data_IF_599967110230
#
_entry.id   IF_599967110230
#
_cell.length_a   1.000
_cell.length_b   1.000
_cell.length_c   1.000
_cell.angle_alpha   90.00
_cell.angle_beta   90.00
_cell.angle_gamma   90.00
#
_symmetry.space_group_name_H-M   'P 1'
#
loop_
_entity.id
_entity.type
_entity.pdbx_description
1 polymer ?
#
# COMPACT_ATOMS: atom_id res chain seq x y z
N UNK A 1 -3.14 26.55 -37.24
CA UNK A 1 -3.18 27.16 -35.69
C UNK A 1 -2.98 25.17 -35.29
N UNK A 2 -1.91 24.94 -34.96
CA UNK A 2 -1.26 23.85 -33.63
C UNK A 2 -0.18 23.77 -33.65
N UNK A 3 0.42 24.75 -33.11
CA UNK A 3 2.15 24.63 -32.88
C UNK A 3 2.17 23.52 -31.06
N UNK A 4 2.42 22.55 -31.41
CA UNK A 4 2.69 21.87 -30.27
C UNK A 4 4.13 21.99 -29.91
N UNK A 5 4.31 22.72 -28.74
CA UNK A 5 5.30 22.85 -27.57
C UNK A 5 5.52 20.98 -26.60
N UNK A 6 6.92 21.05 -27.22
CA UNK A 6 7.73 20.23 -26.04
C UNK A 6 7.97 20.15 -24.87
N UNK A 7 7.62 19.68 -23.74
CA UNK A 7 8.03 19.74 -22.45
C UNK A 7 9.26 20.40 -21.77
N UNK A 8 10.47 20.54 -22.95
CA UNK A 8 11.62 21.72 -22.63
C UNK A 8 11.29 22.51 -22.91
N UNK A 9 10.64 23.23 -23.59
CA UNK A 9 10.17 24.53 -23.53
C UNK A 9 10.07 25.00 -22.56
N UNK A 10 8.37 24.24 -21.58
CA UNK A 10 7.40 24.55 -20.65
C UNK A 10 8.55 24.99 -19.62
N UNK A 11 9.67 23.97 -19.40
CA UNK A 11 10.90 24.01 -18.03
C UNK A 11 11.43 25.67 -18.06
N UNK A 12 11.83 26.40 -19.37
CA UNK A 12 12.32 27.57 -19.61
C UNK A 12 11.59 28.50 -19.19
N UNK A 13 10.01 28.53 -19.22
CA UNK A 13 8.72 29.73 -19.27
C UNK A 13 8.57 29.91 -18.31
N UNK A 14 9.14 28.89 -16.72
CA UNK A 14 8.62 29.39 -15.40
C UNK A 14 10.03 30.15 -14.85
N UNK A 15 10.92 30.07 -15.47
CA UNK A 15 12.39 30.32 -14.87
C UNK A 15 12.69 32.09 -15.24
N UNK A 16 11.84 32.67 -15.94
CA UNK A 16 12.44 34.31 -16.06
C UNK A 16 11.42 35.19 -16.54
N UNK A 17 10.89 35.34 -14.86
CA UNK A 17 10.80 37.06 -14.91
C UNK A 17 10.72 37.40 -13.53
N UNK A 18 11.84 38.06 -13.04
CA UNK A 18 12.11 38.87 -11.83
C UNK A 18 12.54 40.36 -12.39
N UNK A 19 11.58 41.17 -12.22
CA UNK A 19 11.91 42.79 -12.65
C UNK A 19 10.59 43.41 -12.06
N UNK A 20 10.70 44.30 -11.46
CA UNK A 20 10.20 45.92 -10.69
C UNK A 20 8.70 45.96 -10.92
N UNK A 21 7.68 46.33 -9.58
CA UNK A 21 7.38 47.28 -9.28
C UNK A 21 7.51 47.77 -7.57
N UNK A 22 7.61 49.02 -6.98
CA UNK A 22 7.94 49.03 -5.70
C UNK A 22 6.97 49.31 -5.12
N UNK A 23 6.91 49.61 -3.33
CA UNK A 23 5.87 49.80 -2.38
C UNK A 23 4.75 49.45 -2.06
N UNK A 24 4.76 48.49 -0.69
CA UNK A 24 3.89 47.75 0.24
C UNK A 24 4.21 46.67 1.39
N UNK A 25 4.45 46.84 2.29
CA UNK A 25 4.56 45.97 3.58
C UNK A 25 3.15 45.01 3.14
N UNK A 26 3.53 43.96 2.70
CA UNK A 26 2.28 42.47 3.08
C UNK A 26 3.55 42.00 3.50
N UNK A 27 3.21 41.33 4.60
CA UNK A 27 3.54 40.65 5.80
C UNK A 27 3.99 39.23 4.78
N UNK A 28 5.33 38.53 4.96
CA UNK A 28 5.36 37.64 4.22
C UNK A 28 4.78 36.46 5.19
N UNK A 29 3.81 35.69 5.19
CA UNK A 29 3.22 34.67 6.08
C UNK A 29 3.10 33.63 4.91
N UNK A 30 3.53 32.36 4.70
CA UNK A 30 2.69 31.15 4.36
C UNK A 30 3.23 30.67 2.85
N UNK A 31 4.53 30.51 2.11
CA UNK A 31 4.44 29.11 1.72
C UNK A 31 4.48 27.99 2.65
N UNK A 32 3.63 27.68 2.96
CA UNK A 32 3.78 26.67 3.07
C UNK A 32 3.79 25.57 1.94
N UNK A 33 5.40 25.19 1.87
CA UNK A 33 6.68 23.72 1.18
C UNK A 33 5.30 23.08 2.10
N UNK A 34 4.79 22.00 1.09
CA UNK A 34 4.45 21.39 1.42
C UNK A 34 5.88 20.02 1.55
N UNK A 35 6.23 20.10 2.09
CA UNK A 35 7.67 19.05 2.95
C UNK A 35 7.51 17.70 1.77
N UNK A 36 8.32 17.99 0.86
CA UNK A 36 8.75 16.68 0.59
C UNK A 36 9.74 16.33 0.98
N UNK A 37 9.65 15.51 1.82
CA UNK A 37 10.00 14.64 2.66
C UNK A 37 10.39 13.75 1.45
N UNK A 38 12.01 13.72 1.12
CA UNK A 38 12.96 12.60 0.06
C UNK A 38 13.19 11.59 1.44
N UNK A 39 11.52 10.93 1.75
CA UNK A 39 11.49 9.39 2.60
C UNK A 39 12.95 8.30 1.94
N UNK A 40 14.06 8.57 2.81
CA UNK A 40 15.14 8.03 2.79
C UNK A 40 15.14 6.62 2.48
N UNK A 41 15.07 5.91 1.74
CA UNK A 41 15.61 4.50 1.14
C UNK A 41 15.18 3.38 2.36
N UNK A 42 13.46 3.53 2.96
CA UNK A 42 13.09 2.78 3.98
C UNK A 42 11.99 2.10 3.10
N UNK A 43 11.91 0.28 2.73
CA UNK A 43 11.31 0.17 1.91
C UNK A 43 10.28 -0.58 2.28
N UNK A 44 10.50 -0.31 4.07
CA UNK A 44 9.24 -0.62 4.89
C UNK A 44 7.80 0.07 4.60
N UNK A 45 6.45 -0.72 4.59
CA UNK A 45 5.43 -0.72 4.98
C UNK A 45 5.11 -0.39 6.28
N UNK A 46 4.85 1.26 6.49
CA UNK A 46 4.01 1.01 7.43
C UNK A 46 2.91 1.45 8.19
N UNK A 47 2.10 0.85 8.84
CA UNK A 47 0.49 0.86 9.12
C UNK A 47 0.37 1.13 10.39
N UNK A 48 -0.20 2.07 11.06
CA UNK A 48 -1.14 2.73 11.94
C UNK A 48 -2.51 2.20 12.41
N UNK A 49 -2.55 1.24 12.82
CA UNK A 49 -3.68 0.03 13.33
C UNK A 49 -4.93 1.50 14.23
N UNK A 50 -4.65 2.67 14.72
CA UNK A 50 -5.42 3.51 15.62
C UNK A 50 -5.66 4.66 14.05
N UNK A 51 -5.58 4.39 13.12
CA UNK A 51 -5.88 5.70 11.95
C UNK A 51 -7.18 4.65 11.74
N UNK A 52 -8.48 5.42 11.26
CA UNK A 52 -9.42 5.44 10.77
C UNK A 52 -9.66 3.74 9.72
N UNK A 53 -8.49 4.75 8.70
CA UNK A 53 -8.49 3.65 7.91
C UNK A 53 -8.22 2.42 7.96
N UNK A 54 -7.62 1.98 8.88
CA UNK A 54 -6.86 0.66 9.28
C UNK A 54 -7.62 0.25 10.62
N UNK A 55 -8.97 1.11 10.99
CA UNK A 55 -9.60 0.55 12.23
C UNK A 55 -9.93 -1.24 12.18
N UNK A 56 -10.39 -1.36 11.02
CA UNK A 56 -10.21 -3.11 11.13
C UNK A 56 -9.26 -4.05 11.62
N UNK A 57 -7.87 -3.50 11.91
CA UNK A 57 -6.97 -4.37 12.24
C UNK A 57 -7.12 -4.58 14.41
N UNK A 58 -7.83 -3.06 14.87
CA UNK A 58 -8.18 -3.07 15.89
C UNK A 58 -8.72 -4.49 16.44
N UNK A 59 -9.58 -5.24 15.85
CA UNK A 59 -10.15 -6.39 16.55
C UNK A 59 -9.41 -7.68 15.95
N UNK A 60 -9.40 -8.48 16.97
CA UNK A 60 -8.38 -9.48 16.36
C UNK A 60 -9.40 -10.77 15.91
N UNK A 61 -8.81 -11.05 14.87
CA UNK A 61 -9.65 -12.09 13.55
C UNK A 61 -10.08 -11.52 12.51
N UNK A 62 -9.89 -9.82 12.36
CA UNK A 62 -10.23 -9.35 11.58
C UNK A 62 -9.32 -8.77 10.40
N UNK A 63 -9.44 -8.76 9.00
CA UNK A 63 -8.62 -8.54 7.80
C UNK A 63 -8.45 -7.06 7.47
N UNK A 64 -7.20 -6.49 6.54
CA UNK A 64 -7.44 -5.50 6.19
C UNK A 64 -6.47 -5.48 4.67
N UNK A 65 -7.07 -5.71 3.46
CA UNK A 65 -6.59 -5.45 2.59
C UNK A 65 -5.78 -3.84 2.11
N UNK A 66 -4.61 -4.13 1.95
CA UNK A 66 -3.86 -3.05 1.38
C UNK A 66 -3.83 -2.89 -0.44
N UNK A 67 -4.19 -1.78 -0.76
CA UNK A 67 -4.37 -1.86 -2.16
C UNK A 67 -2.16 -1.66 -2.63
N UNK A 68 -2.33 -1.52 -4.13
CA UNK A 68 -1.01 -0.62 -4.26
C UNK A 68 -0.21 -0.15 -3.71
N UNK A 69 0.59 -0.16 -2.95
CA UNK A 69 1.62 0.54 -2.00
C UNK A 69 3.58 -0.01 -2.59
N UNK A 70 4.43 0.91 -1.44
CA UNK A 70 5.78 1.10 -1.83
C UNK A 70 6.55 -0.44 -1.94
N UNK A 71 5.57 -1.50 -1.54
CA UNK A 71 6.16 -3.01 -1.10
C UNK A 71 5.73 -3.55 -2.27
N UNK A 72 4.39 -3.46 -2.80
CA UNK A 72 3.85 -4.59 -4.10
C UNK A 72 2.74 -3.07 -4.76
N UNK A 73 3.90 -3.46 -5.88
CA UNK A 73 2.85 -2.01 -6.73
C UNK A 73 2.28 -2.88 -7.70
N UNK A 74 1.71 -3.98 -7.62
CA UNK A 74 0.93 -4.24 -8.76
C UNK A 74 -0.43 -5.43 -7.86
N UNK A 75 -0.08 -5.83 -6.56
CA UNK A 75 -1.61 -6.41 -6.23
C UNK A 75 -1.65 -5.88 -4.50
N UNK A 76 -0.66 -5.34 -3.89
CA UNK A 76 -1.13 -5.04 -2.72
C UNK A 76 -0.88 -6.26 -2.26
N UNK A 77 -1.31 -6.01 -0.67
CA UNK A 77 -0.80 -6.89 0.84
C UNK A 77 -2.12 -7.01 1.15
N UNK A 78 -2.58 -8.26 1.94
CA UNK A 78 -3.30 -8.59 2.81
C UNK A 78 -3.35 -8.73 3.75
N UNK A 79 -3.64 -7.92 4.78
CA UNK A 79 -3.17 -8.19 6.68
C UNK A 79 -4.14 -8.62 7.12
N UNK A 80 -4.09 -9.89 8.08
CA UNK A 80 -4.64 -10.52 8.49
C UNK A 80 -4.37 -10.41 10.63
N UNK A 81 -5.20 -9.95 11.12
CA UNK A 81 -4.82 -9.85 12.81
C UNK A 81 -5.16 -11.22 13.33
N UNK A 82 -3.75 -11.66 13.71
CA UNK A 82 -3.93 -13.44 14.43
C UNK A 82 -4.51 -13.51 15.70
N UNK A 83 -3.76 -12.51 16.33
CA UNK A 83 -3.59 -11.94 17.55
C UNK A 83 -3.38 -10.86 17.92
N UNK A 84 -3.61 -11.14 19.93
CA UNK A 84 -3.28 -9.25 19.88
C UNK A 84 -1.74 -8.79 19.94
N UNK A 85 -1.15 -9.65 19.58
CA UNK A 85 0.57 -9.55 18.54
C UNK A 85 1.12 -9.83 17.64
N UNK A 86 0.27 -10.37 16.80
CA UNK A 86 0.25 -10.94 15.37
C UNK A 86 -0.49 -10.46 14.67
N UNK A 87 0.55 -10.15 13.40
CA UNK A 87 -0.43 -9.87 11.91
C UNK A 87 0.44 -10.61 11.13
N UNK A 88 -0.39 -11.20 10.11
CA UNK A 88 0.03 -12.34 9.16
C UNK A 88 0.14 -10.70 7.86
N UNK A 89 1.11 -11.08 6.90
CA UNK A 89 1.30 -10.12 6.05
C UNK A 89 1.38 -10.89 4.41
N UNK A 90 0.21 -11.11 3.68
CA UNK A 90 0.33 -11.80 2.49
C UNK A 90 0.13 -10.87 1.39
N UNK A 91 1.24 -11.44 -0.05
CA UNK A 91 0.78 -10.88 -0.81
C UNK A 91 -0.66 -11.26 -1.81
N UNK A 92 -1.23 -10.31 -2.04
CA UNK A 92 -2.51 -10.29 -3.28
C UNK A 92 -2.59 -11.05 -4.05
N UNK A 93 -1.21 -11.54 -4.58
CA UNK A 93 -1.18 -11.89 -5.98
C UNK A 93 -1.34 -13.56 -5.57
N UNK A 94 -2.52 -13.89 -6.57
CA UNK A 94 -2.98 -14.89 -6.42
C UNK A 94 -1.62 -16.20 -7.09
N UNK A 95 -1.09 -17.18 -6.20
CA UNK A 95 -0.15 -17.72 -7.27
C UNK A 95 -0.86 -18.68 -8.23
N UNK A 96 -1.44 -18.83 -8.49
CA UNK A 96 -1.98 -19.94 -9.94
C UNK A 96 -1.85 -18.82 -11.72
N UNK A 97 -2.38 -17.76 -11.47
CA UNK A 97 -2.58 -16.99 -12.36
C UNK A 97 -2.10 -15.32 -12.17
N UNK A 98 -1.71 -15.04 -11.40
CA UNK A 98 -1.10 -13.54 -10.65
C UNK A 98 -2.14 -12.49 -10.78
N UNK A 99 -3.11 -13.03 -10.22
CA UNK A 99 -4.54 -12.03 -10.41
C UNK A 99 -4.99 -11.39 -8.68
N UNK A 100 -5.55 -10.27 -8.44
CA UNK A 100 -5.52 -9.86 -7.34
C UNK A 100 -6.33 -10.86 -6.61
N UNK A 101 -6.88 -11.08 -4.97
CA UNK A 101 -7.50 -11.86 -4.47
C UNK A 101 -8.00 -11.09 -4.06
N UNK A 102 -9.13 -11.40 -3.16
CA UNK A 102 -10.08 -10.53 -2.47
C UNK A 102 -9.65 -10.80 -1.14
N UNK A 103 -10.10 -10.10 -0.11
CA UNK A 103 -10.09 -10.18 1.31
C UNK A 103 -10.47 -11.08 1.72
N UNK A 104 -9.91 -12.17 3.24
CA UNK A 104 -10.67 -12.44 3.45
C UNK A 104 -12.06 -12.15 3.82
N UNK A 105 -13.22 -13.20 4.15
CA UNK A 105 -14.51 -13.39 4.09
C UNK A 105 -14.85 -13.56 5.62
N UNK A 106 -15.64 -13.08 6.73
CA UNK A 106 -16.20 -13.70 7.27
C UNK A 106 -17.77 -14.50 7.08
N UNK A 107 -18.36 -14.03 5.98
CA UNK A 107 -19.07 -14.71 5.26
C UNK A 107 -18.97 -16.72 4.57
N UNK A 108 -17.50 -16.56 4.49
CA UNK A 108 -17.26 -17.47 3.70
C UNK A 108 -16.18 -18.35 4.42
N UNK A 109 -16.67 -18.43 5.77
CA UNK A 109 -15.64 -19.04 6.49
C UNK A 109 -14.15 -18.66 6.71
N UNK A 110 -13.67 -17.77 6.59
CA UNK A 110 -12.19 -16.75 6.67
C UNK A 110 -11.59 -17.33 5.47
N UNK A 111 -12.27 -17.40 4.02
CA UNK A 111 -11.59 -17.42 3.27
C UNK A 111 -11.41 -16.55 2.00
N UNK A 112 -10.22 -16.42 1.50
CA UNK A 112 -9.79 -15.20 0.05
C UNK A 112 -10.31 -16.02 -0.43
N UNK A 113 -10.76 -15.58 -1.99
CA UNK A 113 -11.07 -16.66 -3.23
C UNK A 113 -10.43 -15.41 -4.05
N UNK A 114 -10.37 -16.06 -5.27
CA UNK A 114 -9.61 -15.10 -6.71
C UNK A 114 -10.87 -15.34 -7.38
N UNK A 115 -11.41 -14.47 -7.78
CA UNK A 115 -12.17 -14.50 -8.74
C UNK A 115 -12.30 -14.90 -10.32
N UNK A 116 -10.96 -14.53 -10.65
CA UNK A 116 -10.21 -15.12 -11.83
C UNK A 116 -10.70 -16.67 -12.31
N UNK A 117 -10.14 -17.69 -11.53
CA UNK A 117 -10.30 -18.98 -11.78
C UNK A 117 -11.09 -19.88 -10.15
N UNK A 118 -11.65 -19.61 -9.57
CA UNK A 118 -11.79 -19.80 -8.17
C UNK A 118 -10.46 -20.39 -7.18
N UNK A 119 -9.58 -19.91 -7.08
CA UNK A 119 -8.61 -20.16 -6.23
C UNK A 119 -9.21 -19.84 -4.74
N UNK A 120 -8.53 -20.26 -4.17
CA UNK A 120 -9.05 -20.25 -2.36
C UNK A 120 -8.18 -20.26 -1.32
N UNK A 121 -8.36 -19.51 -0.49
CA UNK A 121 -6.79 -19.40 0.34
C UNK A 121 -7.34 -19.63 1.91
N UNK A 122 -7.16 -20.05 2.98
CA UNK A 122 -7.44 -19.84 3.80
C UNK A 122 -6.69 -18.89 5.14
N UNK A 123 -6.73 -18.65 6.25
CA UNK A 123 -6.08 -17.77 6.86
C UNK A 123 -4.51 -17.95 7.22
N UNK A 124 -4.11 -19.03 7.14
CA UNK A 124 -2.57 -19.54 6.83
C UNK A 124 -2.01 -19.23 5.51
N UNK A 125 -2.80 -18.83 4.18
CA UNK A 125 -1.98 -18.34 3.06
C UNK A 125 -2.67 -19.30 2.12
N UNK A 126 -2.51 -20.85 2.81
CA UNK A 126 -2.45 -22.27 2.26
C UNK A 126 -3.81 -22.36 0.76
N UNK A 127 -3.73 -22.88 -0.01
CA UNK A 127 -5.28 -22.96 -0.99
C UNK A 127 -5.87 -24.02 -0.21
N UNK A 128 -6.77 -24.08 -0.62
CA UNK A 128 -8.07 -25.00 0.11
C UNK A 128 -9.35 -25.60 -1.26
N UNK A 129 -8.69 -24.72 -2.49
CA UNK A 129 -9.76 -25.32 -3.01
C UNK A 129 -9.48 -24.36 -4.68
N UNK A 130 -9.82 -24.59 -5.65
CA UNK A 130 -9.18 -24.14 -7.08
C UNK A 130 -7.68 -24.71 -7.85
N UNK A 131 -7.36 -24.04 -8.57
CA UNK A 131 -6.08 -24.25 -9.58
C UNK A 131 -4.82 -23.79 -9.04
N UNK A 132 -4.62 -23.09 -8.02
CA UNK A 132 -3.24 -22.43 -7.19
C UNK A 132 -3.16 -23.82 -6.55
N UNK A 133 -1.54 -24.16 -6.31
CA UNK A 133 -1.04 -25.16 -6.22
C UNK A 133 -0.17 -24.99 -4.70
N UNK A 134 0.52 -23.56 -4.28
CA UNK A 134 1.28 -23.05 -4.01
C UNK A 134 0.92 -22.00 -2.64
N UNK A 135 1.40 -21.68 -1.37
CA UNK A 135 0.98 -21.08 -0.67
C UNK A 135 0.85 -19.53 -1.05
N UNK A 136 -0.14 -18.29 -0.49
CA UNK A 136 0.69 -17.53 -1.05
C UNK A 136 1.67 -16.74 -0.55
N UNK A 137 2.37 -15.94 -0.88
CA UNK A 137 3.71 -15.23 -0.45
C UNK A 137 3.42 -14.41 0.64
N UNK A 138 4.14 -14.69 2.01
CA UNK A 138 4.56 -13.72 3.02
C UNK A 138 5.35 -13.12 3.07
N UNK A 139 4.85 -11.54 3.50
CA UNK A 139 5.89 -10.88 4.11
C UNK A 139 6.34 -10.73 5.70
N UNK A 140 7.21 -10.49 5.73
CA UNK A 140 7.76 -9.94 7.23
C UNK A 140 6.75 -9.07 8.40
N UNK A 141 6.35 -9.40 9.00
CA UNK A 141 5.63 -7.91 9.66
C UNK A 141 5.53 -8.07 11.17
N UNK A 142 6.21 -6.67 11.91
CA UNK A 142 5.70 -6.87 13.02
C UNK A 142 4.62 -6.01 13.35
N UNK A 143 4.39 -6.26 14.97
CA UNK A 143 3.21 -5.44 15.68
C UNK A 143 3.85 -5.10 16.79
N UNK A 144 4.11 -3.47 16.96
CA UNK A 144 4.66 -3.03 18.36
C UNK A 144 3.72 -1.52 18.49
N UNK A 145 2.29 -1.80 19.54
CA UNK A 145 1.84 -0.70 20.36
C UNK A 145 0.93 -1.09 18.74
N UNK A 146 0.50 0.11 18.20
CA UNK A 146 -0.68 0.41 17.31
C UNK A 146 0.15 0.25 15.96
N UNK A 147 1.73 0.25 15.58
CA UNK A 147 2.36 0.11 14.95
C UNK A 147 2.70 -1.09 13.87
N UNK A 148 2.42 -1.60 12.82
CA UNK A 148 2.78 -2.75 12.14
C UNK A 148 3.71 -1.84 11.08
N UNK A 149 4.68 -2.44 11.06
CA UNK A 149 5.84 -2.76 10.17
C UNK A 149 5.88 -3.61 9.58
N UNK A 150 5.82 -3.67 8.05
CA UNK A 150 5.99 -4.99 6.90
C UNK A 150 7.47 -4.28 6.23
N UNK A 151 8.44 -5.61 6.26
CA UNK A 151 9.15 -5.26 5.52
C UNK A 151 9.19 -5.97 3.73
N UNK A 152 10.25 -5.00 3.35
CA UNK A 152 10.14 -5.50 1.88
C UNK A 152 10.62 -6.76 1.62
N UNK A 153 10.02 -7.55 0.31
CA UNK A 153 10.89 -9.00 0.41
C UNK A 153 9.67 -10.04 0.90
N UNK A 154 9.38 -11.17 0.57
CA UNK A 154 8.58 -11.88 0.62
C UNK A 154 9.67 -12.79 1.51
N UNK A 155 8.93 -13.79 2.70
CA UNK A 155 10.29 -14.71 3.39
C UNK A 155 9.77 -16.37 2.06
N UNK A 156 10.90 -16.51 1.77
CA UNK A 156 11.21 -17.54 0.95
C UNK A 156 11.17 -18.90 1.61
N UNK A 157 9.88 -19.33 1.06
CA UNK A 157 9.69 -20.70 2.56
C UNK A 157 10.22 -22.04 1.21
#
# INVERSE_FOLDING_TARGET
MKDSYNRLEFIKLCGKTAGKIAFGSFVLSGIQSCDNEMEATNPNLIVDISRPENSALQDVGSTLALDTNKIDQLYGILLYRFDVNTIKAYSRRCTHANCVINPFSEFETDISNCDCHGSKFNLSGNPVAGPAQTPLDQYQATLSGNTVTIIAGTLTT
#
